data_IF_059631993297
#
_entry.id   IF_059631993297
#
_cell.length_a   1.000
_cell.length_b   1.000
_cell.length_c   1.000
_cell.angle_alpha   90.00
_cell.angle_beta   90.00
_cell.angle_gamma   90.00
#
_symmetry.space_group_name_H-M   'P 1'
#
loop_
_entity.id
_entity.type
_entity.pdbx_description
1 polymer ?
#
# COMPACT_ATOMS: atom_id res chain seq x y z
N UNK A 1 -16.22 3.93 4.87
CA UNK A 1 -15.04 3.25 3.48
C UNK A 1 -14.55 4.69 3.50
N UNK A 2 -13.17 4.22 3.38
CA UNK A 2 -11.95 5.64 3.61
C UNK A 2 -11.21 5.53 2.12
N UNK A 3 -10.56 6.42 1.93
CA UNK A 3 -9.57 6.28 0.97
C UNK A 3 -8.38 6.46 1.48
N UNK A 4 -7.40 5.89 1.39
CA UNK A 4 -6.36 5.49 1.75
C UNK A 4 -4.91 5.81 0.16
N UNK A 5 -3.95 6.55 0.42
CA UNK A 5 -3.26 6.68 -0.42
C UNK A 5 -1.83 6.15 -0.17
N UNK A 6 -0.95 5.06 -0.61
CA UNK A 6 0.03 4.76 -0.53
C UNK A 6 0.96 5.31 -1.11
N UNK A 7 2.38 5.60 -0.71
CA UNK A 7 3.14 5.91 -1.65
C UNK A 7 5.02 5.39 -1.34
N UNK A 8 5.34 4.90 -2.82
CA UNK A 8 6.17 3.37 -2.02
C UNK A 8 7.12 3.82 -3.49
N UNK A 9 8.63 3.45 -3.68
CA UNK A 9 9.55 3.41 -4.36
C UNK A 9 9.08 2.45 -5.41
N UNK A 10 9.06 2.98 -6.77
CA UNK A 10 8.22 2.64 -8.02
C UNK A 10 8.83 1.05 -8.04
N UNK A 11 10.23 1.02 -8.16
CA UNK A 11 10.96 -0.37 -8.15
C UNK A 11 10.68 -1.03 -7.28
N UNK A 12 9.99 -1.07 -6.13
CA UNK A 12 8.98 -1.75 -4.78
C UNK A 12 8.06 -1.62 -4.81
N UNK A 13 6.92 -0.82 -6.10
CA UNK A 13 5.88 -0.97 -5.63
C UNK A 13 5.02 -2.20 -5.68
N UNK A 14 5.39 -3.12 -6.79
CA UNK A 14 5.24 -4.67 -7.49
C UNK A 14 5.31 -5.35 -5.56
N UNK A 15 6.21 -5.74 -5.38
CA UNK A 15 6.11 -6.27 -4.05
C UNK A 15 5.59 -5.64 -2.93
N UNK A 16 5.24 -4.57 -2.70
CA UNK A 16 4.24 -3.98 -2.07
C UNK A 16 2.68 -4.80 -2.34
N UNK A 17 2.38 -4.84 -3.43
CA UNK A 17 0.93 -5.26 -3.86
C UNK A 17 1.25 -6.80 -3.68
N UNK A 18 1.88 -7.48 -3.80
CA UNK A 18 2.02 -9.06 -3.45
C UNK A 18 1.83 -9.23 -1.85
N UNK A 19 2.64 -8.83 -1.38
CA UNK A 19 2.75 -8.84 0.35
C UNK A 19 0.70 -8.37 0.39
N UNK A 20 0.36 -7.41 0.02
CA UNK A 20 -1.32 -7.00 0.72
C UNK A 20 -1.93 -7.70 -0.18
N UNK A 21 -1.81 -8.32 -0.89
CA UNK A 21 -2.83 -9.68 -2.06
C UNK A 21 -2.98 -10.66 -0.73
N UNK A 22 -1.39 -11.09 -0.03
CA UNK A 22 -0.99 -12.50 -0.01
C UNK A 22 -1.60 -12.29 1.65
N UNK A 23 -1.40 -11.18 2.46
CA UNK A 23 -1.27 -11.18 3.97
C UNK A 23 -3.19 -10.45 4.24
N UNK A 24 -3.74 -9.98 3.32
CA UNK A 24 -5.24 -9.55 3.61
C UNK A 24 -6.22 -9.92 2.76
N UNK A 25 -5.93 -10.92 1.56
CA UNK A 25 -7.39 -11.42 0.77
C UNK A 25 -8.27 -10.04 0.25
N UNK A 26 -8.28 -9.10 0.80
CA UNK A 26 -9.41 -8.49 0.53
C UNK A 26 -9.03 -7.14 -0.60
N UNK A 27 -7.97 -7.45 -0.99
CA UNK A 27 -7.21 -6.11 -2.45
C UNK A 27 -7.43 -7.10 -3.17
N UNK A 28 -8.74 -7.42 -3.95
CA UNK A 28 -9.03 -8.90 -5.04
C UNK A 28 -8.24 -7.76 -6.32
N UNK A 29 -8.14 -6.52 -6.46
CA UNK A 29 -7.33 -5.67 -7.51
C UNK A 29 -6.90 -4.23 -6.99
N UNK A 30 -5.37 -4.31 -7.39
CA UNK A 30 -5.16 -2.86 -7.21
C UNK A 30 -5.24 -2.30 -8.70
N UNK A 31 -6.59 -1.95 -9.26
CA UNK A 31 -6.71 -1.28 -10.17
C UNK A 31 -6.43 -0.34 -10.71
N UNK A 32 -6.21 0.91 -9.70
CA UNK A 32 -5.70 2.20 -9.53
C UNK A 32 -4.18 2.30 -8.85
N UNK A 33 -3.14 2.24 -9.87
CA UNK A 33 -2.13 2.65 -9.16
C UNK A 33 -1.04 3.12 -10.26
N UNK A 34 -0.71 4.42 -10.35
CA UNK A 34 0.22 5.42 -11.06
C UNK A 34 1.14 4.84 -10.84
N UNK A 35 2.53 4.33 -11.74
CA UNK A 35 3.88 5.02 -11.57
C UNK A 35 4.47 5.47 -12.19
N UNK A 36 5.34 6.53 -11.03
CA UNK A 36 6.02 7.58 -11.18
C UNK A 36 7.68 7.12 -11.99
N UNK A 37 8.64 7.94 -12.00
CA UNK A 37 9.91 7.64 -12.13
C UNK A 37 10.78 7.08 -10.94
N UNK A 38 10.84 7.60 -9.73
CA UNK A 38 11.00 7.48 -8.25
C UNK A 38 10.06 6.76 -7.39
N UNK A 39 8.91 6.98 -7.33
CA UNK A 39 7.51 6.33 -6.80
C UNK A 39 6.46 5.93 -7.82
N UNK A 40 5.68 5.30 -6.78
CA UNK A 40 4.55 4.47 -6.86
C UNK A 40 3.07 5.43 -6.01
N UNK A 41 2.16 5.89 -6.71
CA UNK A 41 0.75 5.86 -5.72
C UNK A 41 -0.20 5.09 -5.64
N UNK A 42 -0.21 4.44 -4.98
CA UNK A 42 -1.36 3.47 -4.62
C UNK A 42 -2.88 3.92 -4.18
N UNK A 43 -4.24 3.87 -4.53
CA UNK A 43 -5.20 4.64 -4.48
C UNK A 43 -6.07 3.04 -3.88
N UNK A 44 -6.28 3.00 -2.74
CA UNK A 44 -6.99 1.98 -1.94
C UNK A 44 -8.34 2.62 -1.64
N UNK A 45 -9.42 2.05 -1.27
CA UNK A 45 -10.83 1.91 -0.65
C UNK A 45 -10.96 1.17 0.06
N UNK A 46 -10.80 1.16 1.66
CA UNK A 46 -10.58 0.40 2.95
C UNK A 46 -11.91 0.73 3.86
N UNK A 47 -12.30 -0.18 4.23
CA UNK A 47 -13.29 -0.30 5.74
C UNK A 47 -12.34 0.15 7.13
N UNK A 48 -12.89 0.95 7.49
CA UNK A 48 -11.94 1.06 8.85
C UNK A 48 -11.21 0.49 9.69
N UNK A 49 -11.76 -1.04 9.99
CA UNK A 49 -11.10 -2.23 10.12
C UNK A 49 -10.01 -2.56 9.66
N UNK A 50 -9.73 -2.32 8.49
CA UNK A 50 -8.78 -2.67 7.40
C UNK A 50 -7.42 -1.30 7.57
N UNK A 51 -7.76 -0.52 8.20
CA UNK A 51 -6.13 0.69 8.42
C UNK A 51 -5.07 0.24 9.26
N UNK A 52 -5.69 -0.53 10.07
CA UNK A 52 -4.33 -0.81 11.03
C UNK A 52 -4.04 -1.91 10.44
N UNK A 53 -4.47 -2.93 9.82
CA UNK A 53 -4.01 -3.98 8.94
C UNK A 53 -3.08 -3.66 8.03
N UNK A 54 -3.25 -2.38 7.24
CA UNK A 54 -2.67 -2.17 5.98
C UNK A 54 -1.20 -1.15 6.72
N UNK A 55 -1.35 -0.40 8.06
CA UNK A 55 -0.68 -0.09 8.58
C UNK A 55 0.80 -1.31 8.69
N UNK A 56 0.14 -2.24 9.78
CA UNK A 56 1.06 -2.93 10.01
C UNK A 56 2.07 -3.94 9.00
N UNK A 57 1.32 -4.17 8.32
CA UNK A 57 1.90 -4.62 6.92
C UNK A 57 2.75 -3.32 6.27
N UNK A 58 2.40 -2.19 6.23
CA UNK A 58 3.90 -0.97 5.39
C UNK A 58 5.05 -1.08 6.66
N UNK A 59 4.72 -1.13 7.83
CA UNK A 59 5.63 -1.29 8.76
C UNK A 59 6.89 -2.71 8.77
N UNK A 60 6.02 -3.32 8.30
CA UNK A 60 6.61 -4.91 8.10
C UNK A 60 7.75 -4.99 6.63
N UNK A 61 6.62 -4.42 5.72
CA UNK A 61 7.40 -4.38 4.01
C UNK A 61 8.50 -3.52 4.59
N UNK A 62 8.60 -2.32 4.80
CA UNK A 62 9.87 -1.23 5.59
C UNK A 62 10.99 -1.61 5.82
N UNK A 63 10.59 -2.67 7.23
CA UNK A 63 11.44 -3.15 7.88
C UNK A 63 12.75 -4.00 6.61
N UNK A 64 11.84 -5.00 5.91
CA UNK A 64 12.34 -6.28 4.96
C UNK A 64 12.79 -5.29 4.19
N UNK A 65 12.36 -4.55 3.38
CA UNK A 65 12.93 -3.72 2.20
C UNK A 65 13.99 -2.54 2.56
N UNK A 66 14.39 -2.21 3.86
CA UNK A 66 14.92 -0.77 4.22
C UNK A 66 14.30 0.10 3.26
N UNK A 67 13.26 0.67 3.41
CA UNK A 67 12.54 1.24 2.41
C UNK A 67 11.29 2.11 3.25
N UNK A 68 11.37 2.73 2.98
CA UNK A 68 10.36 3.96 3.77
C UNK A 68 8.69 4.43 2.42
N UNK A 69 7.95 3.42 2.79
CA UNK A 69 6.53 3.65 2.53
C UNK A 69 6.08 4.98 3.51
N UNK A 70 4.66 5.54 2.39
CA UNK A 70 4.13 6.90 3.40
C UNK A 70 2.50 6.52 3.25
N UNK A 71 1.71 6.19 3.86
CA UNK A 71 0.18 6.56 4.23
C UNK A 71 -0.19 7.45 4.51
N UNK A 72 -0.89 7.84 3.51
CA UNK A 72 -1.65 9.27 3.48
C UNK A 72 -3.46 8.53 3.92
N UNK A 73 -4.09 9.51 4.81
CA UNK A 73 -5.92 9.12 4.79
C UNK A 73 -6.01 10.75 3.95
N UNK A 74 -6.45 10.08 3.15
CA UNK A 74 -7.68 11.46 2.04
C UNK A 74 -9.03 11.34 3.09
N UNK A 75 -9.51 12.82 3.61
CA UNK A 75 -10.53 13.26 4.19
C UNK A 75 -11.48 12.97 3.34
#
# INVERSE_FOLDING_TARGET
MKVITIIVPSNQCHLLIKELEADYFIFKKFDNYEIMQDFSILLLNIYDYQYNLIEAALKKFEMINKQKCCLCISK
#
